data_IF_476378934317
#
_entry.id   IF_476378934317
#
_cell.length_a   1.000
_cell.length_b   1.000
_cell.length_c   1.000
_cell.angle_alpha   90.00
_cell.angle_beta   90.00
_cell.angle_gamma   90.00
#
_symmetry.space_group_name_H-M   'P 1'
#
loop_
_entity.id
_entity.type
_entity.pdbx_description
1 polymer ?
#
# COMPACT_ATOMS: atom_id res chain seq x y z
N UNK A 1 -11.55 5.62 2.93
CA UNK A 1 -10.47 5.65 3.30
C UNK A 1 -10.26 7.12 4.30
N UNK A 2 -8.94 6.74 5.30
CA UNK A 2 -9.00 7.52 6.74
C UNK A 2 -7.51 9.05 6.24
N UNK A 3 -8.12 10.18 6.77
CA UNK A 3 -7.03 11.00 5.81
C UNK A 3 -5.78 10.70 6.83
N UNK A 4 -5.55 9.88 7.45
CA UNK A 4 -4.22 9.96 7.84
C UNK A 4 -3.27 8.96 6.87
N UNK A 5 -3.86 8.17 6.28
CA UNK A 5 -3.00 7.19 5.06
C UNK A 5 -3.18 8.48 3.48
N UNK A 6 -3.30 9.19 3.80
CA UNK A 6 -3.37 10.11 2.39
C UNK A 6 -2.24 11.45 3.08
N UNK A 7 -2.57 11.75 4.22
CA UNK A 7 -1.23 12.42 4.77
C UNK A 7 0.45 11.74 4.76
N UNK A 8 0.09 10.14 5.06
CA UNK A 8 1.20 9.29 4.59
C UNK A 8 1.96 9.42 3.52
N UNK A 9 0.89 9.06 2.64
CA UNK A 9 1.50 8.89 1.19
C UNK A 9 1.73 9.83 0.15
N UNK A 10 0.80 11.11 0.19
CA UNK A 10 0.77 12.60 -0.05
C UNK A 10 1.21 13.11 0.34
N UNK A 11 1.32 13.59 1.51
CA UNK A 11 1.96 14.67 2.11
C UNK A 11 0.70 15.04 2.52
N UNK A 12 1.18 16.69 3.56
CA UNK A 12 0.12 17.46 4.69
C UNK A 12 -1.04 17.93 3.89
N UNK A 13 -1.96 18.01 4.15
CA UNK A 13 -3.60 18.85 3.35
C UNK A 13 -3.27 20.10 3.37
N UNK A 14 -2.81 20.52 2.19
CA UNK A 14 -2.56 22.49 1.68
C UNK A 14 -4.02 22.88 2.39
N UNK A 15 -3.31 24.26 3.15
CA UNK A 15 -4.41 25.36 3.99
C UNK A 15 -5.74 25.39 2.80
N UNK A 16 -6.85 25.27 3.32
CA UNK A 16 -8.10 25.74 2.53
C UNK A 16 -8.13 24.55 1.26
N UNK A 17 -7.61 23.16 1.36
CA UNK A 17 -8.16 22.06 0.43
C UNK A 17 -9.53 22.30 0.42
N UNK A 18 -10.05 22.13 -0.72
CA UNK A 18 -11.34 21.72 -0.99
C UNK A 18 -11.60 20.83 -1.72
N UNK A 19 -12.13 19.38 -1.41
CA UNK A 19 -12.17 18.29 -2.46
C UNK A 19 -13.12 18.73 -2.97
N UNK A 20 -12.76 18.29 -4.75
CA UNK A 20 -13.73 18.34 -5.53
C UNK A 20 -14.37 17.03 -5.84
N UNK A 21 -15.66 17.12 -5.85
CA UNK A 21 -16.48 15.82 -6.70
C UNK A 21 -16.47 15.84 -8.12
N UNK A 22 -15.47 14.84 -8.35
CA UNK A 22 -14.46 14.18 -9.60
C UNK A 22 -15.67 13.36 -10.53
N UNK A 23 -16.60 12.59 -9.49
CA UNK A 23 -17.31 11.59 -10.03
C UNK A 23 -18.49 11.81 -11.29
N UNK A 24 -18.47 13.58 -11.65
CA UNK A 24 -19.81 14.11 -12.08
C UNK A 24 -19.15 13.89 -13.46
N UNK A 25 -17.83 14.27 -13.59
CA UNK A 25 -16.92 14.62 -15.10
C UNK A 25 -16.26 13.33 -15.86
N UNK A 26 -16.87 12.91 -16.73
CA UNK A 26 -16.17 11.35 -17.09
C UNK A 26 -14.93 12.10 -17.95
N UNK A 27 -14.24 13.51 -18.49
CA UNK A 27 -13.59 13.91 -19.15
C UNK A 27 -12.85 15.05 -18.39
N UNK A 28 -12.47 14.89 -17.01
CA UNK A 28 -11.88 15.47 -15.84
C UNK A 28 -10.69 14.82 -16.24
N UNK A 29 -9.64 15.84 -16.08
CA UNK A 29 -8.12 15.56 -16.12
C UNK A 29 -7.34 16.23 -15.05
N UNK A 30 -6.65 15.62 -14.15
CA UNK A 30 -5.89 16.45 -13.61
C UNK A 30 -4.72 17.01 -13.82
N UNK A 31 -4.52 18.07 -12.80
CA UNK A 31 -3.25 19.25 -13.40
C UNK A 31 -2.47 18.86 -12.97
N UNK A 32 -1.40 19.11 -13.33
CA UNK A 32 0.15 18.88 -12.99
C UNK A 32 0.36 19.84 -11.84
N UNK A 33 0.34 19.75 -10.55
CA UNK A 33 1.23 20.49 -9.78
C UNK A 33 2.71 20.52 -9.84
N UNK A 34 3.85 21.70 -10.43
CA UNK A 34 5.43 21.67 -10.73
C UNK A 34 5.80 22.15 -8.92
N UNK A 35 4.83 22.25 -8.07
CA UNK A 35 5.48 22.22 -6.24
C UNK A 35 5.46 20.74 -6.20
N UNK A 36 4.83 19.63 -6.35
CA UNK A 36 4.25 18.50 -5.79
C UNK A 36 5.05 17.57 -6.30
N UNK A 37 5.97 17.02 -5.30
CA UNK A 37 6.72 15.90 -5.37
C UNK A 37 6.12 14.82 -5.93
N UNK A 38 6.49 14.36 -7.24
CA UNK A 38 5.39 12.77 -7.84
C UNK A 38 5.42 11.78 -6.92
N UNK A 39 4.72 11.21 -6.55
CA UNK A 39 4.34 10.32 -5.76
C UNK A 39 3.64 8.66 -6.86
N UNK A 40 4.61 7.60 -6.08
CA UNK A 40 3.84 6.11 -6.77
C UNK A 40 2.87 5.39 -5.97
N UNK A 41 1.58 5.55 -6.35
CA UNK A 41 0.46 4.99 -5.82
C UNK A 41 0.45 3.33 -6.42
N UNK A 42 0.00 2.55 -5.74
CA UNK A 42 -0.41 1.41 -6.15
C UNK A 42 -1.92 0.78 -5.74
N UNK A 43 -2.62 -0.17 -6.68
CA UNK A 43 -3.60 -1.06 -6.15
C UNK A 43 -3.64 -2.41 -5.71
N UNK A 44 -4.51 -2.96 -4.91
CA UNK A 44 -4.61 -4.24 -4.50
C UNK A 44 -3.75 -5.21 -5.63
N UNK A 45 -3.68 -5.38 -6.55
CA UNK A 45 -3.53 -5.85 -7.85
C UNK A 45 -1.49 -5.78 -7.79
N UNK A 46 -0.86 -4.48 -7.58
CA UNK A 46 0.22 -4.12 -7.58
C UNK A 46 0.37 -3.45 -8.84
N UNK A 47 -0.74 -2.83 -9.49
CA UNK A 47 -0.22 -2.08 -10.80
C UNK A 47 -0.17 -0.67 -9.94
N UNK A 48 0.56 0.27 -10.76
CA UNK A 48 1.26 1.41 -10.35
C UNK A 48 0.67 3.08 -11.06
N UNK A 49 0.35 3.66 -10.54
CA UNK A 49 0.56 4.83 -11.67
C UNK A 49 1.28 6.38 -10.60
N UNK A 50 2.02 7.25 -11.31
CA UNK A 50 2.53 8.17 -10.83
C UNK A 50 1.63 9.52 -10.86
N UNK A 51 1.54 9.78 -10.16
CA UNK A 51 0.30 10.97 -9.36
C UNK A 51 1.05 12.53 -9.11
N UNK A 52 1.10 13.39 -9.89
CA UNK A 52 2.06 15.03 -9.96
C UNK A 52 1.26 15.78 -9.46
N UNK A 53 0.13 15.35 -8.42
CA UNK A 53 -0.73 16.54 -7.65
C UNK A 53 -1.33 16.22 -6.33
N UNK A 54 -1.25 17.11 -5.30
CA UNK A 54 -1.87 16.37 -4.17
C UNK A 54 -3.34 16.12 -3.77
N UNK A 55 -4.64 16.60 -5.09
CA UNK A 55 -5.54 16.38 -5.28
C UNK A 55 -5.84 15.16 -6.11
N UNK A 56 -4.85 14.94 -6.82
CA UNK A 56 -4.81 13.51 -7.51
C UNK A 56 -4.00 12.13 -6.50
N UNK A 57 -3.04 12.44 -6.05
CA UNK A 57 -3.19 11.72 -5.37
C UNK A 57 -3.77 11.05 -4.08
N UNK A 58 -4.62 12.14 -3.58
CA UNK A 58 -5.84 12.13 -2.59
C UNK A 58 -6.86 11.27 -3.48
N UNK A 59 -7.05 11.48 -4.61
CA UNK A 59 -8.51 10.82 -5.68
C UNK A 59 -8.19 9.36 -5.01
N UNK A 60 -6.40 8.83 -5.35
CA UNK A 60 -6.19 7.73 -6.11
C UNK A 60 -6.32 7.04 -4.61
N UNK A 61 -5.51 7.55 -3.36
CA UNK A 61 -5.50 6.83 -2.40
C UNK A 61 -7.03 6.89 -1.62
N UNK A 62 -8.08 7.55 -1.96
CA UNK A 62 -9.77 7.40 -1.27
C UNK A 62 -10.04 6.49 -1.93
N UNK A 63 -10.16 6.16 -3.34
CA UNK A 63 -10.63 5.14 -4.23
C UNK A 63 -9.52 4.00 -4.36
N UNK A 64 -8.90 3.87 -2.84
CA UNK A 64 -8.31 2.44 -2.44
C UNK A 64 -6.67 2.07 -2.92
N UNK A 65 -6.12 2.97 -3.40
CA UNK A 65 -4.72 2.60 -4.35
C UNK A 65 -3.78 3.36 -3.09
N UNK A 66 -3.28 2.63 -1.98
CA UNK A 66 -2.44 2.98 -1.11
C UNK A 66 -1.66 1.33 -0.39
N UNK A 67 -1.52 0.69 -1.70
CA UNK A 67 -0.66 -0.64 -0.85
C UNK A 67 0.27 -0.39 -1.19
N UNK A 68 1.54 -1.10 -0.43
CA UNK A 68 2.90 -0.93 -0.80
C UNK A 68 3.38 -2.45 -1.43
N UNK A 69 3.79 -2.68 -2.31
CA UNK A 69 4.19 -4.21 -2.89
C UNK A 69 5.18 -4.40 -2.39
N UNK A 70 6.34 -3.45 -2.05
CA UNK A 70 7.11 -4.10 -1.73
C UNK A 70 7.32 -4.37 0.33
N UNK A 71 6.63 -2.85 0.96
CA UNK A 71 6.21 -3.73 2.51
C UNK A 71 5.52 -5.11 2.43
N UNK A 72 4.54 -5.46 1.36
CA UNK A 72 3.68 -6.90 1.55
C UNK A 72 4.82 -7.79 1.18
N UNK A 73 5.76 -7.48 0.22
CA UNK A 73 6.26 -8.90 -0.50
C UNK A 73 7.41 -8.80 1.12
N UNK A 74 7.87 -7.96 1.92
CA UNK A 74 8.41 -8.02 2.72
C UNK A 74 8.48 -9.01 3.88
N UNK A 75 6.47 -8.60 4.23
CA UNK A 75 5.86 -9.02 5.07
C UNK A 75 5.35 -10.72 5.17
N UNK A 76 5.04 -10.81 3.68
CA UNK A 76 4.91 -12.71 3.47
C UNK A 76 6.44 -12.89 3.52
N UNK A 77 7.48 -12.48 3.06
CA UNK A 77 9.09 -13.10 3.26
C UNK A 77 9.42 -13.43 4.77
N UNK A 78 9.01 -12.36 5.92
CA UNK A 78 9.45 -12.98 7.24
C UNK A 78 7.99 -13.72 7.60
N UNK A 79 6.85 -13.57 7.31
CA UNK A 79 5.82 -14.64 7.39
C UNK A 79 6.02 -15.90 7.58
N UNK A 80 6.64 -15.85 6.04
CA UNK A 80 7.67 -17.69 5.57
C UNK A 80 8.22 -17.83 6.13
N UNK A 81 9.38 -17.50 6.72
CA UNK A 81 10.39 -17.75 7.83
C UNK A 81 9.79 -18.23 9.33
N UNK A 82 9.11 -17.25 9.36
CA UNK A 82 8.51 -17.75 10.90
C UNK A 82 7.75 -19.35 10.79
N UNK A 83 7.01 -19.49 9.44
CA UNK A 83 6.26 -20.72 9.54
C UNK A 83 7.39 -21.80 9.35
N UNK A 84 8.32 -21.74 8.54
CA UNK A 84 9.61 -22.55 8.46
C UNK A 84 9.85 -23.08 9.44
N UNK A 85 10.90 -21.65 10.37
CA UNK A 85 11.15 -22.13 11.94
C UNK A 85 10.13 -23.04 12.50
N UNK A 86 9.12 -22.62 12.89
CA UNK A 86 7.87 -23.45 13.49
C UNK A 86 7.78 -25.16 12.66
N UNK A 87 7.61 -25.15 11.45
CA UNK A 87 7.68 -26.67 10.87
C UNK A 87 9.28 -27.17 11.32
N UNK A 88 10.23 -26.46 11.55
CA UNK A 88 11.72 -27.23 11.75
C UNK A 88 11.45 -27.74 13.33
N UNK A 89 10.58 -27.15 14.35
CA UNK A 89 10.71 -27.18 15.86
C UNK A 89 9.75 -28.52 15.88
N UNK A 90 8.45 -28.41 14.73
CA UNK A 90 7.59 -29.58 14.35
C UNK A 90 7.73 -30.89 14.33
N UNK A 91 8.24 -30.34 13.18
CA UNK A 91 9.32 -32.25 12.48
C UNK A 91 10.13 -32.54 13.33
N UNK A 92 11.07 -31.92 14.49
CA UNK A 92 11.92 -32.53 14.98
C UNK A 92 11.24 -33.07 15.97
N UNK A 93 10.18 -32.57 16.47
CA UNK A 93 9.32 -33.20 17.87
C UNK A 93 8.46 -34.33 17.05
N UNK A 94 8.14 -34.28 15.81
CA UNK A 94 7.28 -35.79 14.72
C UNK A 94 8.78 -36.93 14.84
N UNK A 95 10.01 -36.21 14.59
CA UNK A 95 10.62 -37.48 14.29
C UNK A 95 10.67 -38.39 15.82
N UNK A 96 11.24 -37.32 16.75
CA UNK A 96 11.48 -37.44 18.16
C UNK A 96 10.46 -38.85 18.47
N UNK A 97 9.02 -38.64 18.45
CA UNK A 97 7.60 -39.45 18.86
C UNK A 97 7.55 -40.82 17.82
N UNK A 98 7.92 -40.48 16.55
CA UNK A 98 7.94 -41.51 15.75
C UNK A 98 9.42 -42.14 15.55
N UNK A 99 10.37 -41.96 15.81
CA UNK A 99 11.35 -42.60 15.54
C UNK A 99 12.04 -42.69 17.24
N UNK A 100 11.81 -43.89 17.69
CA UNK A 100 11.75 -44.18 19.08
C UNK A 100 13.54 -44.26 19.22
N UNK A 101 14.42 -43.10 19.36
CA UNK A 101 15.88 -43.14 20.07
C UNK A 101 14.90 -42.52 21.46
#
# INVERSE_FOLDING_TARGET
MDNKTVEKICGQYPKGFIKEDIASNPNFVFSNDPGYSGVNVYDEAGNSVTVNSFQECEHYVMGGWYENPVTNLEQNLQIGIVYFLIATIVIKFVIKKFVKI
#
